data_IF_954915865975
#
_entry.id   IF_954915865975
#
_cell.length_a   1.000
_cell.length_b   1.000
_cell.length_c   1.000
_cell.angle_alpha   90.00
_cell.angle_beta   90.00
_cell.angle_gamma   90.00
#
_symmetry.space_group_name_H-M   'P 1'
#
loop_
_entity.id
_entity.type
_entity.pdbx_description
1 polymer ?
#
# COMPACT_ATOMS: atom_id res chain seq x y z
N UNK A 1 -5.39 4.84 0.87
CA UNK A 1 -3.84 4.86 1.39
C UNK A 1 -2.84 5.87 0.49
N UNK A 2 -1.87 6.51 1.32
CA UNK A 2 -1.49 7.44 0.90
C UNK A 2 0.27 7.16 1.27
N UNK A 3 1.42 8.29 0.83
CA UNK A 3 2.81 8.06 0.50
C UNK A 3 2.72 8.91 1.92
N UNK A 4 3.70 7.82 2.59
CA UNK A 4 4.19 7.89 4.52
C UNK A 4 3.58 6.79 4.78
N UNK A 5 2.67 6.00 3.97
CA UNK A 5 2.41 4.63 4.79
C UNK A 5 3.19 3.63 5.26
N UNK A 6 3.17 2.70 6.05
CA UNK A 6 4.52 1.60 6.50
C UNK A 6 3.66 0.82 7.02
N UNK A 7 4.19 -0.22 7.25
CA UNK A 7 4.06 -1.30 7.88
C UNK A 7 3.78 -2.69 7.40
N UNK A 8 3.33 -4.09 7.55
CA UNK A 8 3.87 -5.01 7.12
C UNK A 8 2.36 -5.22 5.53
N UNK A 9 1.12 -5.00 5.71
CA UNK A 9 0.47 -4.34 4.70
C UNK A 9 0.90 -4.35 3.34
N UNK A 10 1.95 -3.01 4.34
CA UNK A 10 2.16 -2.14 2.62
C UNK A 10 3.65 -2.44 1.96
N UNK A 11 4.55 -3.52 3.12
CA UNK A 11 5.00 -4.65 2.00
C UNK A 11 4.65 -5.34 1.20
N UNK A 12 3.27 -5.76 1.00
CA UNK A 12 2.79 -6.66 0.53
C UNK A 12 2.54 -5.62 -1.16
N UNK A 13 1.91 -4.81 -0.73
CA UNK A 13 1.78 -3.88 -1.86
C UNK A 13 2.53 -3.46 -2.92
N UNK A 14 4.17 -2.93 -2.08
CA UNK A 14 5.37 -2.73 -2.45
C UNK A 14 5.98 -3.83 -3.59
N UNK A 15 5.32 -5.59 -2.90
CA UNK A 15 6.10 -6.63 -3.44
C UNK A 15 4.95 -7.11 -4.80
N UNK A 16 3.80 -6.35 -4.75
CA UNK A 16 2.48 -6.29 -5.76
C UNK A 16 3.36 -5.63 -6.86
N UNK A 17 3.86 -4.13 -6.31
CA UNK A 17 4.12 -3.24 -7.97
C UNK A 17 5.30 -3.44 -8.22
N UNK A 18 6.26 -4.35 -7.47
CA UNK A 18 7.75 -4.95 -7.81
C UNK A 18 7.51 -6.25 -8.87
N UNK A 19 6.74 -6.98 -8.70
CA UNK A 19 5.97 -7.82 -9.77
C UNK A 19 5.26 -7.16 -10.60
N UNK A 20 4.60 -6.25 -10.96
CA UNK A 20 4.41 -5.33 -11.60
C UNK A 20 5.38 -4.58 -12.53
N UNK A 21 6.05 -4.34 -11.90
CA UNK A 21 7.05 -3.51 -12.59
C UNK A 21 8.30 -4.00 -13.72
N UNK A 22 8.28 -5.81 -12.88
CA UNK A 22 9.44 -6.60 -14.09
C UNK A 22 8.56 -7.45 -15.25
N UNK A 23 7.01 -7.26 -14.70
CA UNK A 23 6.33 -7.64 -15.96
C UNK A 23 5.80 -6.58 -17.69
N UNK A 24 6.30 -5.26 -16.99
CA UNK A 24 6.32 -4.19 -17.60
C UNK A 24 7.29 -3.81 -18.10
N UNK A 25 8.36 -3.93 -17.85
CA UNK A 25 10.07 -3.64 -18.06
C UNK A 25 10.95 -4.66 -18.17
N UNK A 26 11.19 -5.19 -19.85
CA UNK A 26 12.39 -5.22 -19.53
C UNK A 26 13.74 -4.78 -19.33
N UNK A 27 14.30 -5.14 -18.19
CA UNK A 27 15.55 -5.04 -18.14
C UNK A 27 15.30 -4.63 -16.26
N UNK A 28 16.59 -5.21 -16.12
CA UNK A 28 17.29 -5.10 -14.73
C UNK A 28 17.86 -4.11 -14.57
N UNK A 29 16.90 -3.00 -13.82
CA UNK A 29 16.75 -2.17 -12.15
C UNK A 29 15.20 -1.66 -12.50
N UNK A 30 15.00 -1.21 -11.57
CA UNK A 30 14.86 0.17 -10.71
C UNK A 30 13.53 0.13 -9.44
N UNK A 31 14.27 0.10 -7.67
CA UNK A 31 14.25 0.98 -7.03
C UNK A 31 12.87 0.88 -6.51
N UNK A 32 12.11 -0.22 -6.19
CA UNK A 32 10.79 -0.76 -5.41
C UNK A 32 11.78 -1.08 -4.26
N UNK A 33 11.81 -0.51 -2.98
CA UNK A 33 12.03 -0.70 -2.10
C UNK A 33 11.24 -1.61 -1.35
N UNK A 34 11.05 -3.17 -1.24
CA UNK A 34 10.00 -3.68 -0.20
C UNK A 34 10.55 -3.27 1.62
N UNK A 35 10.43 -2.00 1.64
CA UNK A 35 11.08 -1.90 3.08
C UNK A 35 9.69 -1.61 4.00
N UNK A 36 8.58 -1.94 3.35
CA UNK A 36 7.33 -1.52 4.54
C UNK A 36 6.43 0.02 4.05
N UNK A 37 7.48 0.83 3.43
CA UNK A 37 7.67 2.03 3.59
C UNK A 37 6.43 2.64 2.05
N UNK A 38 5.87 3.01 2.43
CA UNK A 38 5.47 3.82 1.10
C UNK A 38 5.43 5.23 0.91
N UNK A 39 6.83 5.01 0.29
CA UNK A 39 8.08 6.11 -0.37
C UNK A 39 7.55 6.83 -1.86
N UNK A 40 8.48 7.43 -2.31
CA UNK A 40 8.05 8.20 -3.72
C UNK A 40 8.18 6.31 -4.68
N UNK A 41 8.93 6.04 -4.65
CA UNK A 41 8.83 4.80 -5.17
C UNK A 41 7.77 4.08 -5.24
N UNK A 42 7.39 4.07 -4.50
CA UNK A 42 5.70 3.17 -3.98
C UNK A 42 4.79 4.07 -5.32
N UNK A 43 4.85 5.14 -4.34
CA UNK A 43 3.97 6.19 -5.42
C UNK A 43 4.47 6.30 -7.10
N UNK A 44 5.27 6.47 -7.33
CA UNK A 44 5.49 6.30 -8.74
C UNK A 44 5.03 4.75 -9.67
N UNK A 45 5.37 3.70 -9.27
CA UNK A 45 4.87 2.75 -9.37
C UNK A 45 3.44 2.35 -9.44
N UNK A 46 2.91 2.66 -8.53
CA UNK A 46 1.09 2.85 -8.37
C UNK A 46 0.86 3.82 -9.10
N UNK A 47 1.20 4.95 -9.72
CA UNK A 47 0.70 5.53 -10.44
C UNK A 47 1.12 5.05 -12.10
N UNK A 48 2.09 4.68 -12.48
CA UNK A 48 1.70 3.13 -13.46
C UNK A 48 0.55 2.49 -13.45
N UNK A 49 0.29 1.32 -12.57
CA UNK A 49 -0.14 0.50 -12.37
C UNK A 49 -1.75 1.29 -12.74
N UNK A 50 -1.85 2.31 -12.28
CA UNK A 50 -3.21 2.81 -12.53
C UNK A 50 -3.79 3.31 -13.51
N UNK A 51 -2.71 3.82 -14.26
CA UNK A 51 -2.51 4.52 -15.41
C UNK A 51 -2.55 3.01 -16.52
N UNK A 52 -2.29 1.99 -16.73
CA UNK A 52 -2.39 0.94 -16.90
C UNK A 52 -3.67 0.33 -17.13
N UNK A 53 -3.92 0.23 -15.92
CA UNK A 53 -5.49 -0.42 -15.40
C UNK A 53 -7.02 0.82 -15.77
N UNK A 54 -6.67 2.19 -16.56
CA UNK A 54 -7.50 3.08 -16.64
C UNK A 54 -7.96 3.43 -15.51
N UNK A 55 -7.58 3.62 -14.46
CA UNK A 55 -7.84 4.41 -13.27
C UNK A 55 -7.76 6.09 -13.09
N UNK A 56 -8.41 6.09 -11.72
CA UNK A 56 -7.83 7.87 -11.59
C UNK A 56 -6.33 8.05 -10.92
N UNK A 57 -5.50 8.28 -11.95
CA UNK A 57 -3.55 8.60 -11.64
C UNK A 57 -3.23 9.69 -10.30
N UNK A 58 -3.36 9.08 -9.10
CA UNK A 58 -3.29 9.87 -8.08
C UNK A 58 -2.26 9.27 -7.09
N UNK A 59 -1.60 8.14 -7.51
CA UNK A 59 -0.14 7.39 -6.58
C UNK A 59 -1.10 6.53 -5.30
N UNK A 60 -1.90 6.34 -5.07
CA UNK A 60 -2.79 6.06 -3.62
C UNK A 60 -3.58 5.10 -3.72
N UNK A 61 -3.31 4.50 -2.95
CA UNK A 61 -4.08 2.99 -2.95
C UNK A 61 -5.48 3.25 -2.39
N UNK A 62 -6.20 3.91 -3.15
CA UNK A 62 -7.78 4.07 -2.46
C UNK A 62 -8.75 2.88 -2.90
N UNK A 63 -10.23 3.13 -2.92
CA UNK A 63 -10.96 1.93 -2.49
C UNK A 63 -10.71 1.40 -4.49
N UNK A 64 -11.10 2.63 -5.89
CA UNK A 64 -10.98 1.33 -7.02
C UNK A 64 -9.68 0.65 -6.95
N UNK A 65 -8.31 1.50 -6.71
CA UNK A 65 -6.85 0.67 -6.72
C UNK A 65 -7.16 -0.77 -5.88
N UNK A 66 -7.49 -0.95 -4.67
CA UNK A 66 -8.24 -1.88 -3.78
C UNK A 66 -8.69 -3.03 -4.48
N UNK A 67 -9.66 -2.40 -5.25
CA UNK A 67 -10.77 -3.86 -5.80
C UNK A 67 -10.16 -4.07 -7.37
N UNK A 68 -9.31 -3.40 -8.00
CA UNK A 68 -8.44 -3.60 -9.20
C UNK A 68 -7.50 -5.01 -8.73
N UNK A 69 -6.61 -4.34 -7.15
CA UNK A 69 -5.71 -5.50 -6.83
C UNK A 69 -6.55 -6.76 -6.70
N UNK A 70 -7.63 -6.72 -6.06
CA UNK A 70 -8.34 -8.01 -5.30
C UNK A 70 -8.57 -8.43 -6.85
N UNK A 71 -9.18 -8.24 -8.22
CA UNK A 71 -9.50 -8.44 -9.11
C UNK A 71 -8.32 -9.37 -10.27
N UNK A 72 -7.30 -8.49 -10.19
CA UNK A 72 -6.16 -8.83 -11.29
C UNK A 72 -5.23 -9.11 -10.04
N UNK A 73 -5.13 -9.45 -9.15
CA UNK A 73 -3.61 -9.81 -8.41
C UNK A 73 -4.21 -11.03 -7.56
N UNK A 74 -5.45 -11.19 -6.98
CA UNK A 74 -5.81 -11.89 -5.80
C UNK A 74 -5.77 -11.32 -4.52
N UNK A 75 -5.17 -9.87 -4.72
CA UNK A 75 -4.87 -9.44 -3.08
C UNK A 75 -6.23 -8.59 -2.87
N UNK A 76 -6.43 -8.91 -1.57
CA UNK A 76 -7.52 -8.19 -0.37
C UNK A 76 -7.01 -7.42 0.57
N UNK A 77 -6.74 -5.80 0.24
CA UNK A 77 -6.15 -5.30 1.25
C UNK A 77 -6.46 -5.33 2.59
N UNK A 78 -7.66 -5.42 2.47
CA UNK A 78 -8.42 -5.64 4.14
C UNK A 78 -8.36 -6.76 5.03
N UNK A 79 -8.19 -7.93 4.17
CA UNK A 79 -7.88 -9.17 4.41
C UNK A 79 -6.33 -8.91 5.10
N UNK A 80 -5.57 -9.20 4.20
CA UNK A 80 -3.84 -8.06 4.15
C UNK A 80 -3.14 -7.57 5.38
N UNK A 81 -4.18 -6.22 5.70
CA UNK A 81 -4.69 -5.48 6.85
C UNK A 81 -4.57 -6.71 8.17
N UNK A 82 -5.74 -7.35 8.23
CA UNK A 82 -6.26 -7.81 9.33
C UNK A 82 -5.23 -9.19 9.73
N UNK A 83 -4.71 -9.94 8.68
CA UNK A 83 -3.91 -11.09 8.64
C UNK A 83 -2.36 -10.77 9.11
N UNK A 84 -2.08 -9.70 8.71
CA UNK A 84 -0.39 -9.40 8.74
C UNK A 84 0.02 -9.18 10.19
N UNK A 85 0.34 -10.01 11.03
CA UNK A 85 0.73 -9.37 12.23
C UNK A 85 1.81 -8.09 12.24
N UNK A 86 1.83 -7.14 13.55
CA UNK A 86 2.28 -6.22 13.56
C UNK A 86 1.54 -4.98 13.61
N UNK A 87 2.23 -3.50 13.31
CA UNK A 87 0.99 -2.29 12.99
C UNK A 87 1.65 -1.60 11.78
N UNK A 88 0.20 -1.54 11.01
CA UNK A 88 0.47 -1.12 9.98
C UNK A 88 -0.22 0.62 10.37
N UNK A 89 0.41 1.67 9.62
CA UNK A 89 -0.36 2.91 9.62
C UNK A 89 0.04 3.43 7.99
N UNK A 90 -2.01 3.67 8.30
CA UNK A 90 -2.34 3.89 6.77
C UNK A 90 -2.70 5.22 6.71
N UNK A 91 -1.34 5.93 6.03
CA UNK A 91 -1.84 7.70 5.81
C UNK A 91 -2.92 8.08 4.76
N UNK A 92 -4.23 8.83 4.88
CA UNK A 92 -5.43 8.97 4.35
C UNK A 92 -5.34 10.25 2.89
N UNK A 93 -5.59 10.67 2.19
CA UNK A 93 -5.78 11.52 1.53
C UNK A 93 -5.66 13.30 2.04
N UNK A 94 -6.16 13.11 3.13
CA UNK A 94 -6.27 14.48 4.02
C UNK A 94 -5.21 14.44 4.82
N UNK A 95 -3.93 13.37 4.79
CA UNK A 95 -2.99 13.50 5.96
C UNK A 95 -3.36 12.67 7.03
N UNK A 96 -4.31 12.28 7.72
CA UNK A 96 -5.01 11.50 8.69
C UNK A 96 -3.82 10.03 8.73
N UNK A 97 -3.27 10.10 9.76
CA UNK A 97 -2.61 8.46 10.01
C UNK A 97 -3.91 7.30 10.60
N UNK A 98 -4.63 6.74 9.97
CA UNK A 98 -5.49 5.40 10.43
C UNK A 98 -4.07 3.98 11.19
N UNK A 99 -4.29 4.25 12.14
CA UNK A 99 -3.14 2.93 13.13
C UNK A 99 -4.05 1.91 13.51
N UNK A 100 -4.07 0.58 12.65
CA UNK A 100 -4.23 -0.53 12.95
C UNK A 100 -3.06 -0.90 13.10
N UNK A 101 -3.18 -2.07 14.74
CA UNK A 101 -2.64 -3.31 15.54
C UNK A 101 -3.26 -4.78 15.59
N UNK A 102 -2.98 -6.09 15.11
CA UNK A 102 -3.84 -7.15 15.51
C UNK A 102 -3.44 -7.33 17.30
N UNK A 103 -2.15 -6.13 17.51
CA UNK A 103 -1.63 -6.28 19.23
C UNK A 103 -1.89 -5.33 19.52
N UNK A 104 -2.57 -4.39 18.69
CA UNK A 104 -2.77 -3.34 20.19
C UNK A 104 -4.71 -3.38 20.51
N UNK A 105 -5.42 -4.83 20.31
CA UNK A 105 -6.73 -5.12 21.02
C UNK A 105 -6.45 -4.92 22.86
N UNK A 106 -5.40 -4.44 23.20
CA UNK A 106 -5.22 -4.65 24.62
C UNK A 106 -4.98 -3.19 25.07
N UNK A 107 -5.44 -2.08 24.33
CA UNK A 107 -5.14 -1.08 25.12
C UNK A 107 -5.70 0.43 23.93
N UNK A 108 -6.50 0.96 24.25
CA UNK A 108 -7.08 2.58 23.41
C UNK A 108 -5.98 3.46 24.09
N UNK A 109 -5.14 4.15 23.35
CA UNK A 109 -4.52 5.27 23.13
C UNK A 109 -5.63 6.28 23.09
N UNK A 110 -5.78 7.02 23.85
CA UNK A 110 -7.00 8.11 23.76
C UNK A 110 -5.34 9.14 23.49
N UNK A 111 -5.28 9.59 22.29
CA UNK A 111 -4.71 10.75 22.42
C UNK A 111 -5.24 12.41 23.26
N UNK A 112 -4.83 12.91 23.89
CA UNK A 112 -4.86 14.17 24.81
C UNK A 112 -3.94 14.89 24.42
N UNK A 113 -3.85 16.09 23.56
CA UNK A 113 -3.62 17.09 23.41
C UNK A 113 -4.30 18.41 23.24
#
# INVERSE_FOLDING_TARGET
MEKGSRGPAVNLILAILAVYAREVVDTSLHGIDCDGIYGDTGVHWMRNLQNLAELEVDGGCGPQTREYLKERYHFDFEAAARAMGGTNVFVQPDGTEIIWSPNLVAKPRLSKY
#
